data_IF_955865124038
#
_entry.id   IF_955865124038
#
_cell.length_a   1.000
_cell.length_b   1.000
_cell.length_c   1.000
_cell.angle_alpha   90.00
_cell.angle_beta   90.00
_cell.angle_gamma   90.00
#
_symmetry.space_group_name_H-M   'P 1'
#
loop_
_entity.id
_entity.type
_entity.pdbx_description
1 polymer ?
#
# COMPACT_ATOMS: atom_id res chain seq x y z
N UNK A 1 -6.61 16.60 -19.49
CA UNK A 1 -6.10 15.22 -20.35
C UNK A 1 -5.16 14.79 -19.78
N UNK A 2 -3.92 15.34 -18.97
CA UNK A 2 -2.51 14.72 -18.37
C UNK A 2 -2.85 13.81 -16.93
N UNK A 3 -2.32 12.61 -16.99
CA UNK A 3 -1.98 12.71 -15.47
C UNK A 3 -1.04 13.25 -15.02
N UNK A 4 -1.68 14.02 -13.23
CA UNK A 4 -1.19 14.77 -12.81
C UNK A 4 0.05 13.76 -11.75
N UNK A 5 0.81 14.65 -11.22
CA UNK A 5 1.91 13.79 -10.21
C UNK A 5 2.11 14.86 -9.56
N UNK A 6 2.13 14.80 -7.89
CA UNK A 6 2.84 15.83 -6.91
C UNK A 6 3.71 14.58 -5.89
N UNK A 7 4.88 15.34 -5.01
CA UNK A 7 5.54 14.83 -4.36
C UNK A 7 5.63 15.60 -2.90
N UNK A 8 5.25 14.94 -1.53
CA UNK A 8 5.11 15.70 -0.27
C UNK A 8 5.81 14.75 0.36
N UNK A 9 5.40 14.93 1.80
CA UNK A 9 5.64 14.04 2.84
C UNK A 9 4.35 14.03 4.21
N UNK A 10 4.02 13.37 4.97
CA UNK A 10 3.55 13.42 5.92
C UNK A 10 2.43 14.61 6.14
N UNK A 11 3.29 15.96 6.45
CA UNK A 11 2.13 16.95 6.85
C UNK A 11 1.99 17.59 5.18
N UNK A 12 2.73 17.80 4.51
CA UNK A 12 2.11 18.18 3.29
C UNK A 12 1.05 17.04 2.88
N UNK A 13 1.12 16.02 3.01
CA UNK A 13 0.20 15.03 2.36
C UNK A 13 -1.20 15.47 3.82
N UNK A 14 -1.09 15.91 4.58
CA UNK A 14 -2.10 16.06 5.36
C UNK A 14 -2.79 17.37 4.94
N UNK A 15 -2.40 18.09 4.46
CA UNK A 15 -2.58 19.49 3.82
C UNK A 15 -3.43 18.97 2.51
N UNK A 16 -3.37 17.90 1.90
CA UNK A 16 -4.28 17.49 0.66
C UNK A 16 -5.20 16.92 1.22
N UNK A 17 -5.36 16.53 2.16
CA UNK A 17 -6.45 15.49 2.24
C UNK A 17 -7.70 15.55 1.59
N UNK A 18 -8.65 16.97 1.94
CA UNK A 18 -9.48 17.38 1.13
C UNK A 18 -9.40 17.14 0.04
N UNK A 19 -8.20 17.64 -1.04
CA UNK A 19 -8.32 17.51 -2.78
C UNK A 19 -7.94 15.96 -3.07
N UNK A 20 -7.26 14.87 -2.35
CA UNK A 20 -7.50 13.70 -2.33
C UNK A 20 -8.78 13.00 -2.71
N UNK A 21 -9.68 13.62 -1.74
CA UNK A 21 -11.09 13.07 -1.51
C UNK A 21 -11.75 14.07 -2.67
N UNK A 22 -11.54 14.90 -3.30
CA UNK A 22 -12.18 15.57 -4.44
C UNK A 22 -11.35 14.91 -5.81
N UNK A 23 -10.46 14.33 -5.66
CA UNK A 23 -10.03 13.48 -7.00
C UNK A 23 -10.57 12.06 -7.19
N UNK A 24 -10.47 11.39 -5.77
CA UNK A 24 -11.10 10.07 -5.57
C UNK A 24 -12.99 10.21 -6.33
N UNK A 25 -13.75 11.47 -5.53
CA UNK A 25 -15.04 11.22 -6.02
C UNK A 25 -14.94 12.00 -7.15
N UNK A 26 -14.51 12.94 -7.85
CA UNK A 26 -14.34 13.29 -9.89
C UNK A 26 -13.77 12.01 -9.96
N UNK A 27 -12.93 10.87 -9.49
CA UNK A 27 -12.47 10.04 -10.55
C UNK A 27 -11.17 10.36 -11.26
N UNK A 28 -10.35 11.54 -10.86
CA UNK A 28 -9.32 12.30 -11.83
C UNK A 28 -8.09 11.74 -11.30
N UNK A 29 -7.38 10.83 -12.62
CA UNK A 29 -6.27 10.71 -12.63
C UNK A 29 -5.47 11.43 -11.61
N UNK A 30 -4.55 11.07 -10.34
CA UNK A 30 -3.46 11.83 -10.13
C UNK A 30 -2.21 10.55 -9.21
N UNK A 31 -1.35 11.13 -9.34
CA UNK A 31 -0.17 10.33 -8.80
C UNK A 31 0.18 11.15 -8.08
N UNK A 32 0.36 10.86 -6.33
CA UNK A 32 0.73 11.27 -5.10
C UNK A 32 2.02 10.59 -4.62
N UNK A 33 3.13 11.23 -4.44
CA UNK A 33 4.52 10.38 -4.02
C UNK A 33 4.59 10.97 -2.56
N UNK A 34 3.99 10.33 -1.44
CA UNK A 34 4.81 10.65 0.03
C UNK A 34 6.07 9.78 0.32
N UNK A 35 6.93 10.48 0.52
CA UNK A 35 8.45 10.05 1.08
C UNK A 35 8.29 10.53 2.42
N UNK A 36 7.79 9.50 3.19
CA UNK A 36 7.87 9.33 4.58
C UNK A 36 8.83 9.67 5.54
N UNK A 37 9.09 10.31 6.38
CA UNK A 37 10.23 10.68 7.17
C UNK A 37 9.23 11.00 8.72
N UNK A 38 9.75 10.85 9.24
CA UNK A 38 9.86 10.86 11.31
C UNK A 38 8.64 11.56 11.03
N UNK A 39 7.74 11.52 12.22
CA UNK A 39 6.69 11.77 13.06
C UNK A 39 6.64 12.00 14.38
N UNK A 40 4.99 12.34 14.98
CA UNK A 40 4.46 13.11 14.12
C UNK A 40 4.50 14.71 14.30
N UNK A 41 3.59 15.58 13.62
CA UNK A 41 3.72 17.05 12.97
C UNK A 41 5.08 17.16 12.43
N UNK A 42 6.20 18.07 12.78
CA UNK A 42 7.15 18.65 12.39
C UNK A 42 7.86 17.38 12.56
N UNK A 43 7.68 16.72 12.79
CA UNK A 43 8.57 15.63 13.30
C UNK A 43 10.43 15.55 13.29
N UNK A 44 10.67 14.74 12.57
CA UNK A 44 12.14 14.42 12.34
C UNK A 44 12.47 14.73 10.70
N UNK A 45 12.62 15.46 10.47
CA UNK A 45 12.82 15.58 9.01
C UNK A 45 13.06 15.18 7.74
N UNK A 46 14.54 14.84 8.78
CA UNK A 46 15.70 14.75 7.86
C UNK A 46 15.90 12.64 8.27
N UNK A 47 15.03 12.11 9.09
CA UNK A 47 14.90 10.90 9.34
C UNK A 47 14.06 9.87 8.69
N UNK A 48 14.45 8.28 8.91
CA UNK A 48 13.37 7.84 8.11
C UNK A 48 12.27 6.93 9.12
N UNK A 49 11.29 6.83 8.63
CA UNK A 49 9.94 6.29 9.62
C UNK A 49 9.04 5.91 7.90
N UNK A 50 8.15 5.11 8.50
CA UNK A 50 7.09 4.71 7.65
C UNK A 50 5.73 4.32 8.73
N UNK A 51 5.37 5.31 9.22
CA UNK A 51 4.42 5.55 9.85
C UNK A 51 3.24 6.37 8.94
N UNK A 52 3.36 6.82 8.50
CA UNK A 52 1.72 7.96 7.14
C UNK A 52 1.07 6.23 6.93
N UNK A 53 1.35 5.22 6.67
CA UNK A 53 0.49 4.07 5.88
C UNK A 53 -0.93 4.07 6.47
N UNK A 54 -1.41 4.15 7.40
CA UNK A 54 -3.23 4.05 7.78
C UNK A 54 -3.45 5.07 7.45
N UNK A 55 -2.97 6.56 7.65
CA UNK A 55 -3.24 7.83 7.39
C UNK A 55 -3.75 7.73 5.46
N UNK A 56 -2.22 7.40 4.95
CA UNK A 56 -2.51 7.09 3.41
C UNK A 56 -3.42 6.53 2.92
N UNK A 57 -4.08 4.96 4.05
CA UNK A 57 -4.60 4.67 3.54
C UNK A 57 -6.64 5.18 4.07
N UNK A 58 -6.57 5.54 5.27
CA UNK A 58 -7.91 5.93 5.88
C UNK A 58 -7.90 7.15 5.70
N UNK A 59 -6.50 8.05 5.77
CA UNK A 59 -7.04 9.66 6.40
C UNK A 59 -7.73 10.39 5.86
N UNK A 60 -8.71 10.41 4.81
CA UNK A 60 -9.69 11.07 3.83
C UNK A 60 -11.04 10.96 4.63
N UNK A 61 -11.57 12.13 4.95
CA UNK A 61 -13.52 11.76 4.84
C UNK A 61 -13.88 11.13 4.27
N UNK A 62 -14.87 10.50 4.37
CA UNK A 62 -15.91 9.42 3.63
C UNK A 62 -15.18 8.40 3.27
N UNK A 63 -16.19 7.44 2.26
CA UNK A 63 -15.39 6.34 1.54
C UNK A 63 -14.43 6.98 0.14
N UNK A 64 -12.96 7.01 0.85
CA UNK A 64 -12.01 7.35 0.12
C UNK A 64 -11.29 5.98 -1.09
N UNK A 65 -11.77 5.38 -1.70
CA UNK A 65 -10.56 3.98 -2.19
C UNK A 65 -10.04 4.76 -3.23
N UNK A 66 -8.73 4.42 -3.26
CA UNK A 66 -7.56 4.88 -3.38
C UNK A 66 -6.50 3.53 -3.68
N UNK A 67 -5.57 3.56 -4.20
CA UNK A 67 -4.30 2.52 -4.57
C UNK A 67 -2.72 3.23 -3.51
N UNK A 68 -2.51 2.51 -3.52
CA UNK A 68 -1.22 2.60 -2.13
C UNK A 68 -0.34 1.87 -2.75
N UNK A 69 0.89 2.04 -3.04
CA UNK A 69 1.92 1.24 -3.37
C UNK A 69 2.93 2.02 -2.73
N UNK A 70 4.31 0.80 -2.67
CA UNK A 70 5.43 1.14 -2.01
C UNK A 70 6.61 0.32 -2.51
N UNK A 71 7.33 1.52 -3.12
CA UNK A 71 8.63 0.77 -3.99
C UNK A 71 9.70 0.23 -2.71
N UNK A 72 10.54 -0.93 -3.31
CA UNK A 72 11.34 -1.41 -2.25
C UNK A 72 12.66 -1.13 -2.34
N UNK A 73 13.72 -0.64 -3.32
CA UNK A 73 14.21 -0.40 -3.48
C UNK A 73 14.51 0.63 -4.64
N UNK A 74 15.76 1.41 -4.92
CA UNK A 74 16.27 2.37 -6.04
C UNK A 74 15.63 2.00 -7.06
N UNK A 75 15.70 1.09 -7.65
CA UNK A 75 15.57 0.62 -8.92
C UNK A 75 14.11 0.24 -9.02
N UNK A 76 13.03 0.05 -7.71
CA UNK A 76 11.74 -0.36 -8.18
C UNK A 76 10.86 1.41 -7.80
N UNK A 77 11.82 2.35 -7.23
CA UNK A 77 10.99 3.33 -7.44
C UNK A 77 10.94 4.09 -8.83
N UNK A 78 11.90 3.80 -9.87
CA UNK A 78 11.98 4.38 -11.15
C UNK A 78 10.54 3.48 -12.05
N UNK A 79 10.36 2.19 -11.82
CA UNK A 79 9.30 1.60 -12.27
C UNK A 79 7.94 1.38 -11.80
N UNK A 80 8.56 2.22 -10.38
CA UNK A 80 6.85 2.39 -9.74
C UNK A 80 6.25 3.57 -10.35
N UNK A 81 6.96 4.57 -10.06
CA UNK A 81 6.47 5.74 -11.05
C UNK A 81 5.54 5.82 -11.87
N UNK A 82 6.19 4.81 -12.96
CA UNK A 82 5.54 4.27 -14.48
C UNK A 82 4.63 3.43 -14.33
N UNK A 83 4.52 2.72 -12.82
CA UNK A 83 3.70 2.19 -12.72
C UNK A 83 2.41 2.70 -12.70
N UNK A 84 2.20 3.50 -11.74
CA UNK A 84 1.43 4.19 -10.74
C UNK A 84 0.66 4.74 -11.69
N UNK A 85 1.43 6.25 -12.75
CA UNK A 85 0.74 6.67 -13.55
C UNK A 85 0.19 5.81 -14.29
N UNK A 86 0.36 4.87 -15.02
CA UNK A 86 -0.65 3.59 -15.73
C UNK A 86 -1.57 3.20 -15.32
N UNK A 87 -1.78 3.08 -13.86
CA UNK A 87 -2.82 2.72 -12.97
C UNK A 87 -4.25 3.94 -12.45
N UNK A 88 -3.34 4.86 -12.42
CA UNK A 88 -4.08 6.08 -12.13
C UNK A 88 -4.76 6.64 -13.47
N UNK A 89 -4.45 6.61 -14.26
CA UNK A 89 -4.97 6.70 -15.77
C UNK A 89 -5.75 5.77 -15.99
N UNK A 90 -5.54 4.04 -16.00
CA UNK A 90 -6.37 3.18 -16.27
C UNK A 90 -7.78 3.17 -15.56
N UNK A 91 -7.62 3.14 -14.21
CA UNK A 91 -8.50 2.97 -13.09
C UNK A 91 -9.25 4.35 -12.74
N UNK A 92 -8.72 5.50 -13.61
CA UNK A 92 -9.17 6.95 -13.11
C UNK A 92 -9.69 7.18 -11.55
N UNK A 93 -8.47 6.80 -10.57
CA UNK A 93 -8.10 6.70 -9.50
C UNK A 93 -6.98 7.51 -8.70
N UNK A 94 -6.83 7.78 -7.83
CA UNK A 94 -5.61 8.37 -7.23
C UNK A 94 -4.77 6.98 -7.15
N UNK A 95 -3.53 7.56 -6.96
CA UNK A 95 -2.73 6.58 -6.80
C UNK A 95 -1.26 6.73 -5.80
N UNK A 96 -1.24 6.45 -4.60
CA UNK A 96 -0.22 6.84 -3.98
C UNK A 96 1.30 5.79 -3.63
N UNK A 97 2.11 6.40 -4.12
CA UNK A 97 3.57 5.71 -3.51
C UNK A 97 3.70 6.42 -2.68
N UNK A 98 3.87 5.17 -1.65
CA UNK A 98 4.57 5.53 -0.33
C UNK A 98 6.10 4.93 -0.23
N UNK A 99 7.22 5.82 -0.22
CA UNK A 99 8.06 5.36 -0.04
C UNK A 99 8.78 6.11 0.56
N UNK A 100 10.20 6.11 1.56
CA UNK A 100 10.68 6.68 2.44
C UNK A 100 11.77 7.85 2.48
N UNK A 101 12.25 8.35 3.69
CA UNK A 101 13.37 9.20 3.37
C UNK A 101 14.75 8.12 3.50
N UNK A 102 14.85 6.87 3.68
CA UNK A 102 16.01 5.94 3.35
C UNK A 102 16.03 6.05 1.58
N UNK A 103 14.64 5.20 1.11
CA UNK A 103 14.95 5.27 -0.37
C UNK A 103 15.31 6.48 -1.28
N UNK A 104 14.62 7.80 -0.77
CA UNK A 104 15.12 8.94 -1.34
C UNK A 104 16.12 9.68 -1.14
N UNK A 105 17.14 9.41 -0.18
CA UNK A 105 18.61 9.79 0.42
C UNK A 105 19.51 8.60 -0.41
N UNK A 106 18.88 7.07 -0.51
CA UNK A 106 19.63 6.61 -0.65
C UNK A 106 20.39 6.34 -2.35
N UNK A 107 21.42 5.56 -2.23
CA UNK A 107 21.95 5.58 -3.60
C UNK A 107 22.52 3.90 -4.27
N UNK A 108 21.90 3.32 -4.84
CA UNK A 108 22.67 1.76 -5.61
C UNK A 108 22.48 1.85 -6.62
N UNK A 109 23.53 0.99 -7.24
CA UNK A 109 23.72 0.84 -8.86
C UNK A 109 22.56 -0.02 -8.81
N UNK A 110 22.15 0.34 -9.84
CA UNK A 110 21.20 -1.04 -10.84
C UNK A 110 21.36 -0.66 -12.22
N UNK A 111 20.25 -1.92 -13.06
CA UNK A 111 20.97 -2.22 -14.66
C UNK A 111 20.15 -0.42 -14.94
N UNK A 112 20.88 0.16 -15.89
CA UNK A 112 20.47 0.79 -16.80
C UNK A 112 19.30 0.95 -17.12
N UNK A 113 18.10 1.14 -16.92
CA UNK A 113 16.74 1.10 -17.71
C UNK A 113 17.04 1.33 -19.36
N UNK A 114 16.78 0.27 -20.39
CA UNK A 114 16.16 0.23 -22.06
C UNK A 114 15.26 0.72 -21.88
N UNK A 115 15.02 2.10 -22.63
CA UNK A 115 13.96 2.79 -22.90
C UNK A 115 13.10 2.09 -23.61
N UNK A 116 11.56 2.30 -23.43
CA UNK A 116 10.53 1.67 -23.72
C UNK A 116 9.19 2.58 -24.00
N UNK A 117 8.81 3.08 -25.09
CA UNK A 117 7.49 3.40 -25.83
C UNK A 117 6.41 3.47 -24.46
N UNK A 118 6.19 1.91 -23.93
CA UNK A 118 5.20 2.03 -23.19
C UNK A 118 5.18 2.85 -21.79
N UNK A 119 6.68 3.38 -21.47
CA UNK A 119 6.53 3.85 -20.53
C UNK A 119 5.79 5.53 -20.48
N UNK A 120 5.54 5.96 -21.48
CA UNK A 120 4.99 7.29 -21.73
C UNK A 120 3.69 7.12 -21.78
N UNK A 121 2.77 8.19 -21.47
CA UNK A 121 1.67 8.55 -21.40
C UNK A 121 1.35 8.55 -23.60
N UNK A 122 -0.07 7.76 -23.07
CA UNK A 122 -0.23 8.24 -24.99
C UNK A 122 -0.72 9.48 -25.26
N UNK A 123 -0.45 9.52 -26.59
CA UNK A 123 -1.04 11.30 -27.12
C UNK A 123 -2.90 11.28 -26.41
N UNK A 124 -2.95 12.59 -26.07
CA UNK A 124 -4.18 12.99 -25.84
C UNK A 124 -5.36 12.65 -26.74
N UNK A 125 -6.61 11.86 -26.65
CA UNK A 125 -6.99 11.80 -27.58
C UNK A 125 -8.15 13.08 -27.42
N UNK A 126 -8.31 13.90 -28.44
CA UNK A 126 -9.34 14.83 -28.91
C UNK A 126 -10.38 14.58 -29.85
N UNK A 127 -10.44 13.09 -30.46
CA UNK A 127 -11.28 12.50 -31.23
C UNK A 127 -13.15 12.90 -30.67
N UNK A 128 -14.14 13.24 -31.29
CA UNK A 128 -15.19 13.76 -30.76
C UNK A 128 -16.03 12.12 -29.95
N UNK A 129 -16.69 12.67 -28.69
CA UNK A 129 -17.47 12.05 -27.97
C UNK A 129 -18.90 11.43 -28.41
N UNK A 130 -18.59 9.85 -28.48
CA UNK A 130 -19.88 9.43 -29.50
C UNK A 130 -21.38 10.15 -28.57
N UNK A 131 -22.15 10.17 -29.62
CA UNK A 131 -23.57 10.55 -28.77
C UNK A 131 -23.58 9.98 -27.69
N UNK A 132 -24.84 10.14 -26.55
CA UNK A 132 -25.18 9.91 -25.57
C UNK A 132 -24.24 9.11 -24.97
N UNK A 133 -23.34 8.88 -24.97
CA UNK A 133 -22.25 8.63 -23.79
C UNK A 133 -21.82 9.19 -22.90
N UNK A 134 -21.74 8.80 -21.28
CA UNK A 134 -21.77 10.01 -20.38
C UNK A 134 -20.73 10.04 -19.69
N UNK A 135 -20.48 10.71 -18.89
CA UNK A 135 -18.92 10.66 -18.17
C UNK A 135 -18.20 10.00 -17.57
N UNK A 136 -19.81 9.39 -16.69
CA UNK A 136 -19.57 8.27 -15.83
C UNK A 136 -20.34 7.18 -15.91
N UNK A 137 -20.34 6.26 -17.24
CA UNK A 137 -20.95 5.35 -17.65
C UNK A 137 -19.86 4.40 -17.00
N UNK A 138 -19.99 3.89 -15.89
CA UNK A 138 -19.54 2.63 -15.59
C UNK A 138 -19.84 0.97 -15.99
N UNK A 139 -18.97 0.67 -15.95
CA UNK A 139 -19.01 -0.53 -16.48
C UNK A 139 -19.13 -1.71 -15.34
N UNK A 140 -20.54 -2.26 -15.51
CA UNK A 140 -21.09 -3.24 -14.31
C UNK A 140 -20.18 -3.89 -14.00
N UNK A 141 -19.10 -4.66 -14.63
CA UNK A 141 -18.21 -5.52 -13.77
C UNK A 141 -16.93 -4.86 -13.11
N UNK A 142 -16.26 -4.20 -13.76
CA UNK A 142 -15.20 -3.20 -13.37
C UNK A 142 -15.08 -1.80 -12.66
N UNK A 143 -16.27 -1.29 -12.67
CA UNK A 143 -16.55 0.14 -12.22
C UNK A 143 -15.47 1.15 -13.18
N UNK A 144 -15.62 0.54 -14.43
CA UNK A 144 -14.58 2.28 -15.09
C UNK A 144 -15.63 2.43 -16.20
N UNK A 145 -15.16 3.46 -16.34
CA UNK A 145 -15.48 4.29 -16.92
C UNK A 145 -14.68 5.44 -18.05
N UNK A 146 -15.38 5.84 -19.51
CA UNK A 146 -14.13 6.62 -20.11
C UNK A 146 -14.03 8.23 -19.47
N UNK A 147 -12.80 8.29 -19.35
CA UNK A 147 -12.61 9.54 -19.25
C UNK A 147 -12.85 10.61 -20.33
N UNK A 148 -13.54 11.48 -20.10
CA UNK A 148 -13.98 12.57 -21.24
C UNK A 148 -12.59 14.09 -20.61
N UNK A 149 -12.05 14.15 -22.05
CA UNK A 149 -10.83 15.31 -21.96
C UNK A 149 -11.21 16.14 -22.35
N UNK A 150 -11.25 17.34 -21.30
CA UNK A 150 -11.49 19.20 -22.18
C UNK A 150 -11.28 19.18 -23.63
N UNK A 151 -11.57 19.68 -24.40
CA UNK A 151 -11.50 20.05 -25.52
C UNK A 151 -12.34 18.87 -27.06
N UNK A 152 -12.68 17.89 -26.09
CA UNK A 152 -13.29 16.90 -26.90
C UNK A 152 -14.98 17.47 -27.31
N UNK A 153 -15.18 17.61 -28.99
CA UNK A 153 -16.38 18.35 -29.40
C UNK A 153 -17.40 16.89 -28.75
N UNK A 154 -18.51 17.59 -28.23
CA UNK A 154 -19.50 16.36 -27.30
C UNK A 154 -19.47 16.34 -25.90
N UNK A 155 -18.25 16.45 -25.77
CA UNK A 155 -17.66 16.22 -24.10
C UNK A 155 -18.10 16.53 -23.01
N UNK A 156 -18.82 17.67 -23.15
CA UNK A 156 -18.77 19.30 -21.69
C UNK A 156 -19.66 18.38 -20.93
N UNK A 157 -19.26 18.61 -19.42
CA UNK A 157 -19.50 17.93 -18.40
C UNK A 157 -18.85 18.28 -17.16
N UNK A 158 -19.52 18.40 -16.40
CA UNK A 158 -19.33 19.35 -15.00
C UNK A 158 -18.71 18.47 -13.93
N UNK A 159 -17.65 19.07 -13.38
CA UNK A 159 -16.55 18.04 -12.70
C UNK A 159 -16.85 18.49 -11.10
N UNK A 160 -17.15 17.91 -10.00
CA UNK A 160 -17.46 18.13 -8.88
C UNK A 160 -17.76 17.08 -7.53
N UNK A 161 -16.93 17.99 -6.31
CA UNK A 161 -17.15 17.11 -5.11
C UNK A 161 -18.42 16.68 -4.39
N UNK A 162 -19.50 16.86 -4.94
CA UNK A 162 -20.69 16.58 -4.48
C UNK A 162 -21.00 14.88 -5.25
N UNK A 163 -21.51 14.35 -4.63
CA UNK A 163 -22.75 13.06 -5.14
C UNK A 163 -23.57 13.41 -6.37
N UNK A 164 -23.45 12.88 -7.66
CA UNK A 164 -23.62 13.12 -8.96
C UNK A 164 -23.97 11.43 -9.66
N UNK A 165 -24.54 11.62 -10.31
CA UNK A 165 -25.72 10.72 -12.02
C UNK A 165 -24.13 10.60 -12.53
N UNK A 166 -24.32 9.33 -12.74
CA UNK A 166 -23.75 8.94 -14.85
C UNK A 166 -23.74 10.24 -15.65
N UNK A 167 -24.35 11.07 -15.54
CA UNK A 167 -24.13 12.34 -16.43
C UNK A 167 -23.32 13.55 -15.50
N UNK A 168 -22.87 13.40 -14.83
CA UNK A 168 -22.34 14.18 -14.00
C UNK A 168 -22.71 15.32 -13.70
N UNK A 169 -24.49 15.54 -12.86
CA UNK A 169 -25.30 16.28 -12.41
C UNK A 169 -25.30 15.91 -11.19
N UNK A 170 -25.31 16.69 -10.20
CA UNK A 170 -25.30 17.01 -8.25
C UNK A 170 -26.61 16.29 -8.53
N UNK A 171 -26.49 15.12 -7.71
CA UNK A 171 -27.59 14.36 -6.73
C UNK A 171 -27.60 14.27 -5.25
N UNK A 172 -28.68 14.15 -4.59
CA UNK A 172 -28.80 13.76 -3.44
C UNK A 172 -29.29 12.54 -3.12
N UNK A 173 -29.88 11.98 -3.96
CA UNK A 173 -31.11 11.14 -3.88
C UNK A 173 -30.18 9.58 -3.42
N UNK A 174 -30.50 9.23 -2.24
CA UNK A 174 -30.13 7.67 -1.69
C UNK A 174 -29.10 7.03 -2.51
N UNK A 175 -30.17 6.39 -3.42
CA UNK A 175 -29.71 5.95 -4.49
C UNK A 175 -28.77 6.16 -5.60
N UNK A 176 -28.57 7.07 -5.58
CA UNK A 176 -27.05 7.44 -6.55
C UNK A 176 -25.90 7.46 -5.88
N UNK A 177 -25.91 8.25 -4.39
CA UNK A 177 -24.84 8.16 -3.96
C UNK A 177 -23.97 6.90 -3.49
N UNK A 178 -25.07 5.55 -3.20
CA UNK A 178 -24.84 4.38 -3.17
C UNK A 178 -24.19 3.90 -4.52
N UNK A 179 -25.15 3.83 -5.41
CA UNK A 179 -24.11 3.49 -6.80
C UNK A 179 -22.97 4.22 -7.10
N UNK A 180 -22.54 5.54 -7.11
CA UNK A 180 -21.30 5.98 -6.90
C UNK A 180 -20.57 5.46 -5.85
N UNK A 181 -20.78 5.15 -4.76
CA UNK A 181 -19.44 4.29 -3.89
C UNK A 181 -19.61 2.59 -4.27
N UNK A 182 -20.33 2.20 -4.46
CA UNK A 182 -20.45 0.86 -5.55
C UNK A 182 -19.05 0.62 -6.73
N UNK A 183 -19.44 1.89 -7.65
CA UNK A 183 -18.50 1.71 -8.46
C UNK A 183 -17.13 2.01 -8.40
N UNK A 184 -17.20 3.22 -7.56
CA UNK A 184 -15.50 3.71 -6.93
C UNK A 184 -15.14 2.63 -6.44
N UNK A 185 -15.55 1.49 -5.29
CA UNK A 185 -15.18 0.68 -4.72
C UNK A 185 -14.67 -0.77 -5.69
N UNK A 186 -15.33 -1.41 -6.77
CA UNK A 186 -15.69 -1.87 -7.49
C UNK A 186 -14.50 -1.57 -8.52
N UNK A 187 -13.78 -0.62 -9.18
CA UNK A 187 -12.66 -0.40 -9.53
C UNK A 187 -11.50 -0.70 -8.86
N UNK A 188 -11.66 -0.56 -7.20
CA UNK A 188 -10.51 -1.36 -6.45
C UNK A 188 -10.54 -2.69 -6.81
N UNK A 189 -11.53 -3.26 -6.73
CA UNK A 189 -11.58 -4.80 -6.54
C UNK A 189 -11.22 -5.15 -8.23
N UNK A 190 -11.27 -4.56 -9.11
CA UNK A 190 -11.24 -5.16 -10.88
C UNK A 190 -9.32 -4.92 -10.86
N UNK A 191 -9.06 -3.66 -10.17
CA UNK A 191 -7.61 -3.54 -9.83
C UNK A 191 -6.70 -4.90 -9.03
N UNK A 192 -7.32 -5.06 -7.88
CA UNK A 192 -7.01 -6.25 -7.60
C UNK A 192 -7.11 -7.31 -7.97
N UNK A 193 -7.37 -8.01 -9.08
CA UNK A 193 -7.57 -8.99 -9.64
C UNK A 193 -6.55 -9.07 -10.53
N UNK A 194 -6.04 -7.67 -11.11
CA UNK A 194 -5.09 -7.77 -12.19
C UNK A 194 -3.53 -8.22 -11.12
N UNK A 195 -3.54 -8.17 -9.80
CA UNK A 195 -2.44 -7.88 -9.16
C UNK A 195 -1.58 -9.58 -8.78
N UNK A 196 -1.24 -9.75 -8.97
CA UNK A 196 0.03 -11.23 -9.20
C UNK A 196 0.41 -11.23 -7.17
N UNK A 197 -0.03 -12.78 -6.60
CA UNK A 197 0.42 -13.16 -5.50
C UNK A 197 1.59 -12.73 -5.74
N UNK A 198 2.82 -11.84 -4.21
CA UNK A 198 3.81 -11.77 -4.38
C UNK A 198 4.48 -13.34 -4.10
N UNK A 199 5.72 -13.41 -4.20
CA UNK A 199 6.63 -14.42 -4.14
C UNK A 199 7.01 -14.64 -2.81
N UNK A 200 7.22 -15.68 -1.91
CA UNK A 200 7.51 -15.71 -0.50
C UNK A 200 9.52 -15.96 -0.95
N UNK A 201 10.24 -15.22 -0.44
CA UNK A 201 11.48 -15.45 -0.03
C UNK A 201 12.22 -16.51 0.64
N UNK A 202 12.36 -17.48 0.46
CA UNK A 202 12.96 -18.70 1.46
C UNK A 202 11.70 -20.09 1.21
N UNK A 203 11.58 -20.83 1.67
CA UNK A 203 10.63 -21.84 1.68
C UNK A 203 9.08 -21.70 1.54
N UNK A 204 8.26 -22.25 0.89
CA UNK A 204 6.82 -21.85 0.81
C UNK A 204 6.23 -22.01 2.30
N UNK A 205 6.45 -22.57 3.04
CA UNK A 205 6.47 -22.88 4.56
C UNK A 205 7.04 -22.87 5.68
N UNK A 206 6.77 -22.62 7.11
CA UNK A 206 7.68 -22.69 8.11
C UNK A 206 7.68 -22.57 9.23
N UNK A 207 8.72 -22.05 10.10
CA UNK A 207 8.44 -21.59 11.53
C UNK A 207 7.73 -20.43 11.59
N UNK A 208 8.36 -19.42 10.87
CA UNK A 208 7.89 -17.93 10.65
C UNK A 208 7.96 -17.47 9.63
N UNK A 209 7.12 -17.04 9.30
CA UNK A 209 7.04 -16.17 8.08
C UNK A 209 7.06 -14.50 8.46
N UNK A 210 8.61 -13.77 8.05
CA UNK A 210 8.26 -12.24 8.52
C UNK A 210 8.06 -10.99 7.20
N UNK A 211 6.93 -10.53 7.46
CA UNK A 211 6.25 -9.66 6.33
C UNK A 211 7.20 -7.94 6.70
N UNK A 212 7.73 -7.62 5.75
CA UNK A 212 7.83 -6.58 5.28
C UNK A 212 6.97 -5.44 3.87
N UNK A 213 7.11 -4.14 4.00
CA UNK A 213 7.00 -3.47 3.02
C UNK A 213 8.15 -1.75 2.78
N UNK A 214 8.15 -1.22 1.59
CA UNK A 214 9.22 -0.10 1.48
C UNK A 214 10.56 -0.87 1.72
N UNK A 215 11.45 0.13 2.28
CA UNK A 215 12.76 0.01 1.99
C UNK A 215 13.25 -0.73 3.12
N UNK A 216 12.73 -1.66 3.99
CA UNK A 216 13.05 -2.62 4.89
C UNK A 216 12.81 -4.13 4.07
N UNK A 217 13.04 -4.47 2.82
CA UNK A 217 13.12 -5.47 1.87
C UNK A 217 14.49 -5.88 2.00
N UNK A 218 15.46 -5.16 1.80
CA UNK A 218 16.89 -6.01 1.84
C UNK A 218 17.16 -6.16 3.35
N UNK A 219 17.06 -5.75 4.28
CA UNK A 219 17.30 -5.86 5.22
C UNK A 219 16.69 -6.78 6.03
N UNK A 220 15.54 -7.25 5.86
CA UNK A 220 14.91 -8.26 5.84
C UNK A 220 15.22 -9.66 5.43
N UNK A 221 15.68 -9.42 3.80
CA UNK A 221 15.75 -10.67 2.68
C UNK A 221 17.06 -11.52 3.71
N UNK A 222 18.46 -10.05 3.82
CA UNK A 222 19.30 -10.69 4.66
C UNK A 222 19.48 -11.65 5.92
N UNK A 223 18.43 -10.36 6.83
CA UNK A 223 18.53 -11.37 7.98
C UNK A 223 18.09 -12.73 7.91
N UNK A 224 17.06 -13.15 6.77
CA UNK A 224 16.47 -14.49 6.12
C UNK A 224 17.63 -15.05 6.00
N UNK A 225 18.15 -14.77 4.88
CA UNK A 225 19.47 -15.81 4.51
C UNK A 225 20.15 -16.26 5.76
N UNK A 226 20.66 -15.39 6.71
CA UNK A 226 21.64 -15.31 8.09
C UNK A 226 20.87 -16.86 8.95
N UNK A 227 20.00 -16.51 8.91
CA UNK A 227 18.83 -17.39 10.30
C UNK A 227 18.98 -18.78 9.08
N UNK A 228 18.75 -18.73 8.24
CA UNK A 228 18.70 -20.10 7.24
C UNK A 228 19.99 -20.51 6.72
N UNK A 229 21.09 -19.82 6.90
CA UNK A 229 22.24 -20.34 6.79
C UNK A 229 22.34 -21.50 8.17
N UNK A 230 22.01 -20.99 9.42
CA UNK A 230 21.81 -21.37 10.71
C UNK A 230 21.28 -22.95 10.85
N UNK A 231 19.96 -23.26 9.80
CA UNK A 231 18.91 -24.07 9.85
C UNK A 231 17.42 -24.05 10.04
N UNK A 232 17.37 -22.74 10.65
CA UNK A 232 16.12 -21.62 11.07
C UNK A 232 15.20 -22.19 10.05
N UNK A 233 14.28 -22.87 10.09
CA UNK A 233 13.03 -22.41 8.99
C UNK A 233 12.46 -21.30 8.87
N UNK A 234 12.65 -20.20 8.68
CA UNK A 234 12.40 -18.77 8.36
C UNK A 234 12.13 -18.16 6.84
N UNK A 235 10.98 -17.58 6.44
CA UNK A 235 11.09 -16.83 5.11
C UNK A 235 10.59 -15.19 5.25
N UNK A 236 10.45 -14.67 4.26
CA UNK A 236 9.87 -13.14 4.51
C UNK A 236 8.50 -13.19 2.86
N UNK A 237 8.21 -12.11 3.21
CA UNK A 237 7.25 -12.24 2.14
C UNK A 237 7.36 -10.36 1.98
N UNK A 238 7.46 -9.86 0.80
CA UNK A 238 7.73 -8.22 0.86
C UNK A 238 7.00 -7.62 -0.20
N UNK A 239 5.73 -6.93 0.24
CA UNK A 239 4.75 -6.28 0.13
C UNK A 239 4.97 -4.83 -1.02
N UNK A 240 4.14 -5.06 -1.96
CA UNK A 240 4.22 -3.85 -2.86
C UNK A 240 2.91 -3.54 -3.29
N UNK A 241 1.83 -3.71 -3.16
CA UNK A 241 0.68 -2.84 -3.37
C UNK A 241 0.17 -3.54 -1.50
N UNK A 242 0.06 -1.86 -1.02
CA UNK A 242 -0.55 -1.77 0.48
C UNK A 242 -2.19 -1.67 0.26
N UNK A 243 -2.01 -0.66 -0.54
CA UNK A 243 -4.20 -0.82 -0.93
C UNK A 243 -4.46 -1.16 -2.67
N UNK A 244 -5.56 -1.96 -2.43
CA UNK A 244 -5.66 -3.21 -2.17
C UNK A 244 -4.54 -3.79 -1.95
N UNK A 245 -4.15 -5.31 -1.48
CA UNK A 245 -3.44 -5.78 -1.03
C UNK A 245 -3.58 -7.00 -2.22
N UNK A 246 -2.94 -7.94 -2.73
CA UNK A 246 -2.52 -9.08 -4.15
C UNK A 246 -3.83 -9.85 -2.65
N UNK A 247 -4.28 -10.74 -3.61
CA UNK A 247 -4.90 -12.28 -3.51
C UNK A 247 -4.12 -13.37 -3.38
N UNK A 248 -4.14 -14.14 -2.01
CA UNK A 248 -3.74 -15.44 -2.08
C UNK A 248 -2.70 -14.97 -0.88
N UNK A 249 -2.73 -14.15 0.01
CA UNK A 249 -1.67 -13.41 1.46
C UNK A 249 -1.98 -14.51 2.43
N UNK A 250 -3.49 -14.40 2.48
CA UNK A 250 -3.88 -15.44 3.62
C UNK A 250 -3.48 -16.95 3.80
N UNK A 251 -3.69 -17.49 2.38
CA UNK A 251 -3.23 -18.88 2.12
C UNK A 251 -1.80 -18.75 2.04
N UNK A 252 -1.10 -17.97 1.95
CA UNK A 252 1.16 -17.92 2.67
C UNK A 252 0.91 -17.92 3.86
N UNK A 253 0.48 -16.81 4.65
CA UNK A 253 0.32 -16.74 5.77
C UNK A 253 0.41 -18.25 6.63
N UNK A 254 -1.23 -18.75 6.53
CA UNK A 254 -1.36 -19.75 7.22
C UNK A 254 -0.58 -21.28 7.08
N UNK A 255 0.24 -21.13 6.25
CA UNK A 255 1.70 -22.10 6.00
C UNK A 255 2.81 -21.66 7.10
N UNK A 256 3.00 -21.00 7.76
CA UNK A 256 3.73 -20.48 9.10
C UNK A 256 3.20 -20.42 10.52
N UNK A 257 3.99 -21.01 11.34
CA UNK A 257 3.46 -21.27 12.21
C UNK A 257 2.82 -19.63 13.40
N UNK A 258 4.30 -18.84 12.80
CA UNK A 258 4.10 -17.53 13.13
C UNK A 258 4.39 -16.45 11.89
N UNK A 259 3.14 -15.51 12.28
CA UNK A 259 3.79 -14.46 10.92
C UNK A 259 3.85 -13.04 12.05
N UNK A 260 4.88 -12.29 11.70
CA UNK A 260 5.40 -11.00 12.24
C UNK A 260 5.54 -10.06 11.08
N UNK A 261 5.06 -8.80 11.37
CA UNK A 261 6.16 -7.70 10.19
C UNK A 261 6.91 -7.33 10.84
N UNK A 262 7.81 -6.46 10.19
CA UNK A 262 9.01 -5.44 10.09
C UNK A 262 8.99 -4.39 9.72
N UNK A 263 8.73 -2.64 10.47
CA UNK A 263 8.30 -1.44 10.06
C UNK A 263 9.30 -0.97 10.98
N UNK A 264 8.85 0.38 9.81
CA UNK A 264 9.81 1.73 10.71
C UNK A 264 8.88 2.21 11.65
N UNK A 265 7.58 2.16 11.86
CA UNK A 265 6.99 2.87 12.94
C UNK A 265 6.50 2.40 14.27
N UNK A 266 6.14 2.76 14.86
CA UNK A 266 5.53 2.17 16.09
C UNK A 266 4.49 1.30 16.56
N UNK A 267 4.93 0.34 17.52
CA UNK A 267 4.12 -0.58 18.07
C UNK A 267 4.75 -0.32 19.79
N UNK A 268 3.42 -1.36 20.63
CA UNK A 268 3.88 -1.27 22.20
C UNK A 268 5.07 -2.17 21.91
N UNK A 269 5.93 -2.50 23.30
CA UNK A 269 6.51 -3.33 23.80
C UNK A 269 5.49 -4.52 24.43
N UNK A 270 5.05 -5.78 24.30
CA UNK A 270 3.79 -6.47 25.07
C UNK A 270 4.88 -6.62 26.49
N UNK A 271 6.13 -6.49 26.50
CA UNK A 271 6.63 -6.65 27.86
C UNK A 271 6.81 -5.64 29.43
N UNK A 272 6.03 -5.12 28.48
CA UNK A 272 5.34 -3.61 29.30
C UNK A 272 4.43 -3.48 30.31
N UNK A 273 3.73 -3.53 31.73
CA UNK A 273 3.25 -4.25 32.92
C UNK A 273 1.73 -3.31 32.56
N UNK A 274 2.04 -2.46 31.70
CA UNK A 274 0.59 -1.20 31.45
C UNK A 274 0.32 -1.95 29.81
N UNK A 275 0.89 -2.75 29.68
CA UNK A 275 0.92 -3.59 27.88
C UNK A 275 -0.36 -4.29 28.17
N UNK A 276 -1.35 -4.47 27.41
CA UNK A 276 -2.64 -5.41 27.86
C UNK A 276 -2.75 -6.53 26.29
N UNK A 277 -3.32 -7.30 25.66
CA UNK A 277 -3.74 -7.62 24.90
C UNK A 277 -5.12 -6.93 24.34
N UNK A 278 -5.83 -6.04 25.29
CA UNK A 278 -6.84 -5.37 25.03
C UNK A 278 -6.24 -4.02 24.41
N UNK A 279 -5.29 -3.45 25.05
CA UNK A 279 -4.66 -2.03 24.79
C UNK A 279 -3.61 -1.56 24.23
N UNK A 280 -3.04 -2.48 23.28
CA UNK A 280 -1.61 -3.17 22.65
C UNK A 280 -1.59 -2.47 20.90
N UNK A 281 -1.17 -1.66 20.78
CA UNK A 281 -0.84 -0.89 19.71
C UNK A 281 -0.02 -2.13 18.88
N UNK A 282 -0.37 -2.22 17.87
CA UNK A 282 0.17 -2.51 16.51
C UNK A 282 0.69 -1.87 15.60
N UNK A 283 2.02 -2.40 15.33
CA UNK A 283 2.67 -1.54 13.63
C UNK A 283 1.29 -1.48 12.63
N UNK A 284 1.67 -0.66 11.93
CA UNK A 284 0.41 -0.47 10.99
C UNK A 284 -0.10 -1.50 9.60
N UNK A 285 0.98 -2.17 9.35
CA UNK A 285 0.92 -3.50 8.49
C UNK A 285 0.42 -4.53 9.33
N UNK A 286 1.07 -4.77 10.47
CA UNK A 286 0.34 -6.04 11.43
C UNK A 286 -1.21 -5.59 11.68
N UNK A 287 -1.55 -4.41 12.01
CA UNK A 287 -2.82 -4.08 11.95
C UNK A 287 -3.93 -4.42 11.08
N UNK A 288 -3.66 -4.15 9.70
CA UNK A 288 -4.02 -4.18 8.37
C UNK A 288 -4.19 -5.76 8.17
N UNK A 289 -2.82 -6.35 8.35
CA UNK A 289 -3.02 -7.88 8.31
C UNK A 289 -4.12 -8.40 8.91
N UNK A 290 -4.59 -8.28 10.25
CA UNK A 290 -5.12 -9.14 11.45
C UNK A 290 -6.55 -8.36 11.15
N UNK A 291 -6.90 -7.57 10.75
CA UNK A 291 -8.16 -6.67 9.82
C UNK A 291 -8.76 -7.29 9.05
N UNK A 292 -7.96 -7.61 8.15
CA UNK A 292 -7.98 -8.05 6.95
C UNK A 292 -8.52 -10.06 6.42
N UNK A 293 -7.65 -10.30 7.47
CA UNK A 293 -7.42 -11.89 6.98
C UNK A 293 -7.27 -12.69 8.61
N UNK A 294 -7.89 -12.51 9.25
CA UNK A 294 -8.16 -12.77 10.97
C UNK A 294 -6.98 -13.73 11.04
N UNK A 295 -5.95 -13.26 10.71
CA UNK A 295 -4.70 -14.16 11.14
C UNK A 295 -3.79 -13.56 12.00
N UNK A 296 -3.57 -14.23 13.43
CA UNK A 296 -2.56 -13.80 14.61
C UNK A 296 -1.54 -12.97 13.83
N UNK A 297 -1.21 -12.01 13.10
CA UNK A 297 -0.21 -11.42 12.69
C UNK A 297 0.53 -10.39 13.55
N UNK A 298 1.68 -10.78 14.87
CA UNK A 298 2.45 -9.81 15.27
C UNK A 298 3.37 -9.07 14.71
N UNK A 299 4.07 -7.85 15.70
CA UNK A 299 4.85 -7.14 15.46
C UNK A 299 6.10 -6.80 15.59
N UNK A 300 7.25 -6.66 15.17
CA UNK A 300 8.62 -5.76 15.43
C UNK A 300 9.07 -4.32 14.81
N UNK A 301 8.88 -3.77 15.29
CA UNK A 301 9.03 -2.59 14.69
C UNK A 301 9.60 -1.17 15.68
N UNK A 302 10.46 -0.46 14.92
CA UNK A 302 10.79 0.67 16.58
C UNK A 302 10.90 2.17 15.16
N UNK A 303 11.15 3.19 16.08
CA UNK A 303 10.59 4.39 15.78
C UNK A 303 12.35 5.44 15.50
N UNK A 304 13.75 4.79 15.33
CA UNK A 304 14.57 5.21 16.27
C UNK A 304 15.18 6.81 15.09
N UNK A 305 14.44 6.75 13.91
CA UNK A 305 14.73 7.44 12.81
C UNK A 305 15.76 7.05 11.96
N UNK A 306 16.51 6.09 12.12
CA UNK A 306 17.12 4.99 11.13
C UNK A 306 16.93 3.75 10.49
N UNK A 307 17.50 3.49 9.66
CA UNK A 307 17.21 1.99 8.92
C UNK A 307 17.26 0.88 9.91
N UNK A 308 16.67 -0.38 9.78
CA UNK A 308 16.71 -1.15 10.66
C UNK A 308 18.07 -2.12 9.71
N UNK A 309 18.70 -2.40 10.90
CA UNK A 309 19.74 -3.22 10.79
C UNK A 309 19.52 -4.72 10.57
N UNK A 310 19.75 -5.77 9.54
CA UNK A 310 19.74 -6.61 9.37
C UNK A 310 19.89 -7.55 10.45
N UNK A 311 21.00 -7.51 11.40
CA UNK A 311 21.13 -8.40 12.79
C UNK A 311 20.55 -8.30 14.00
N UNK A 312 19.42 -6.96 13.88
CA UNK A 312 18.72 -7.14 15.03
C UNK A 312 17.18 -7.56 14.59
N UNK A 313 17.01 -8.11 12.98
CA UNK A 313 15.75 -8.37 12.72
C UNK A 313 16.39 -9.98 12.97
N UNK A 314 17.47 -10.46 12.56
CA UNK A 314 17.76 -12.03 12.46
C UNK A 314 18.14 -12.43 14.23
N UNK A 315 18.31 -10.90 15.13
CA UNK A 315 18.38 -11.59 16.18
C UNK A 315 16.86 -11.78 17.28
N UNK A 316 15.74 -10.65 16.83
CA UNK A 316 14.42 -11.05 16.69
C UNK A 316 14.31 -12.34 15.90
N UNK A 317 14.09 -13.03 14.88
CA UNK A 317 13.79 -14.20 14.57
C UNK A 317 14.36 -15.64 15.41
N UNK A 318 15.54 -15.66 15.92
CA UNK A 318 16.56 -16.48 16.22
C UNK A 318 15.16 -16.93 18.10
N UNK A 319 14.77 -15.52 18.45
CA UNK A 319 14.10 -15.48 19.95
C UNK A 319 12.70 -15.70 19.85
N UNK A 320 12.25 -15.85 18.61
CA UNK A 320 10.49 -16.27 18.13
C UNK A 320 10.77 -17.18 17.98
N UNK A 321 11.43 -18.16 16.87
CA UNK A 321 11.51 -19.74 17.06
C UNK A 321 12.29 -20.11 17.93
N UNK A 322 12.91 -19.78 19.19
CA UNK A 322 13.03 -20.49 20.32
C UNK A 322 11.80 -20.76 20.69
N UNK A 323 10.86 -19.35 21.41
CA UNK A 323 9.85 -19.75 22.19
C UNK A 323 9.06 -20.35 21.27
N UNK A 324 8.70 -20.53 19.88
CA UNK A 324 7.81 -21.39 19.52
C UNK A 324 8.00 -22.64 20.04
N UNK A 325 9.54 -22.93 19.73
CA UNK A 325 10.00 -24.76 20.13
C UNK A 325 9.38 -24.56 21.71
N UNK A 326 9.94 -23.52 22.76
CA UNK A 326 9.34 -23.75 24.00
C UNK A 326 7.96 -24.23 24.35
N UNK A 327 6.92 -23.72 23.31
CA UNK A 327 5.49 -24.08 23.63
C UNK A 327 5.32 -25.19 23.03
N UNK A 328 5.60 -25.53 22.02
CA UNK A 328 5.73 -27.08 21.13
C UNK A 328 6.05 -28.35 22.63
N UNK A 329 6.99 -28.07 23.36
CA UNK A 329 6.84 -28.98 24.26
C UNK A 329 6.44 -29.01 25.34
N UNK A 330 5.95 -27.47 25.78
CA UNK A 330 4.91 -27.35 27.05
C UNK A 330 3.47 -28.49 26.64
N UNK A 331 2.86 -28.02 25.22
CA UNK A 331 2.08 -28.29 24.72
C UNK A 331 2.28 -30.20 24.77
N UNK A 332 3.43 -30.86 24.62
CA UNK A 332 3.72 -32.39 24.76
C UNK A 332 3.73 -32.70 25.90
N UNK A 333 4.23 -32.02 26.96
CA UNK A 333 4.12 -32.61 28.52
C UNK A 333 2.87 -32.74 29.24
N UNK A 334 2.01 -31.44 28.71
CA UNK A 334 0.57 -31.43 29.02
C UNK A 334 -0.23 -32.68 28.97
N UNK A 335 -0.16 -33.51 27.79
CA UNK A 335 -0.65 -34.23 26.94
C UNK A 335 -0.47 -35.84 27.49
#
# INVERSE_FOLDING_TARGET
>A
GKCAVTITSGPGKALKTELIGLAVMAEIPLVLVDVQRGGPSTGLPTKVEQGDLLSVIFGEPGDTPKVVMAPATIEDCFYSIITARKIAETFRTVVVVLTDANLATGQQPFTRPKFNPAWLAPPIDQSPIPEGAKPYDWHPKTGLSRRFIPGQPGGMHTITGLAHTNNAKVAYEPGVNQEGCDFRSLKLAAFQKTLKTPTVYGDPEGDLLVMGWGSTRGAIEEAVDRARADGLRVSSLHLKFLQPMASGLKEIMQKFKKVITVEINYSDDPRHEMITEDNRRYANLAWLLRARYLVDADCWSNVHGQPIKPGAIEQMMRERVAALKETEIDTLIER
#
